data_IF_183273259538
#
_entry.id   IF_183273259538
#
_cell.length_a   1.000
_cell.length_b   1.000
_cell.length_c   1.000
_cell.angle_alpha   90.00
_cell.angle_beta   90.00
_cell.angle_gamma   90.00
#
_symmetry.space_group_name_H-M   'P 1'
#
loop_
_entity.id
_entity.type
_entity.pdbx_description
1 polymer ?
#
# COMPACT_ATOMS: atom_id res chain seq x y z
N UNK A 1 -37.36 9.96 -14.45
CA UNK A 1 -37.24 9.17 -13.72
C UNK A 1 -36.68 9.35 -12.20
N UNK A 2 -37.55 9.06 -11.23
CA UNK A 2 -37.11 10.10 -10.15
C UNK A 2 -35.42 9.84 -9.39
N UNK A 3 -34.51 10.57 -9.12
CA UNK A 3 -33.40 9.73 -8.22
C UNK A 3 -33.57 8.81 -7.39
N UNK A 4 -34.36 9.03 -6.61
CA UNK A 4 -34.77 8.58 -5.37
C UNK A 4 -35.21 7.26 -5.84
N UNK A 5 -36.01 6.64 -6.41
CA UNK A 5 -36.48 5.56 -7.29
C UNK A 5 -35.16 4.62 -7.59
N UNK A 6 -34.26 4.98 -8.44
CA UNK A 6 -33.16 4.84 -9.01
C UNK A 6 -32.40 4.18 -7.74
N UNK A 7 -31.67 4.61 -6.99
CA UNK A 7 -31.14 4.19 -5.66
C UNK A 7 -32.18 3.16 -4.93
N UNK A 8 -32.93 3.36 -4.86
CA UNK A 8 -33.98 2.04 -4.11
C UNK A 8 -33.80 0.79 -4.78
N UNK A 9 -34.13 1.13 -6.19
CA UNK A 9 -33.81 -0.36 -6.81
C UNK A 9 -32.71 -1.04 -7.04
N UNK A 10 -31.84 -0.77 -6.48
CA UNK A 10 -30.00 -1.20 -6.55
C UNK A 10 -30.04 -1.59 -5.02
N UNK A 11 -30.88 -0.91 -4.21
CA UNK A 11 -30.79 -1.29 -2.92
C UNK A 11 -31.09 -2.74 -2.46
N UNK A 12 -31.95 -3.08 -3.44
CA UNK A 12 -32.56 -4.39 -2.88
C UNK A 12 -32.06 -5.66 -3.22
N UNK A 13 -31.16 -5.64 -3.73
CA UNK A 13 -30.26 -6.58 -4.62
C UNK A 13 -28.88 -6.63 -4.01
N UNK A 14 -28.66 -6.68 -2.33
CA UNK A 14 -27.53 -7.14 -2.24
C UNK A 14 -26.11 -8.04 -2.70
N UNK A 15 -27.11 -8.76 -4.42
CA UNK A 15 -26.26 -9.82 -4.46
C UNK A 15 -25.39 -9.30 -5.49
N UNK A 16 -25.41 -8.14 -6.32
CA UNK A 16 -24.59 -8.00 -7.12
C UNK A 16 -23.15 -7.29 -6.79
N UNK A 17 -23.03 -6.77 -5.74
CA UNK A 17 -21.67 -6.42 -5.31
C UNK A 17 -20.78 -7.50 -4.80
N UNK A 18 -21.72 -8.50 -4.44
CA UNK A 18 -20.53 -9.75 -3.91
C UNK A 18 -20.03 -10.58 -5.31
N UNK A 19 -20.36 -10.32 -6.20
CA UNK A 19 -20.05 -11.13 -7.59
C UNK A 19 -18.65 -10.04 -8.19
N UNK A 20 -18.69 -8.63 -7.95
CA UNK A 20 -18.01 -7.85 -9.02
C UNK A 20 -16.31 -7.41 -7.66
N UNK A 21 -15.43 -7.91 -8.27
CA UNK A 21 -13.78 -7.29 -8.02
C UNK A 21 -13.72 -6.14 -8.16
N UNK A 22 -12.70 -5.33 -7.27
CA UNK A 22 -12.57 -4.10 -7.38
C UNK A 22 -12.77 -3.63 -8.96
N UNK A 23 -11.54 -4.70 -9.95
CA UNK A 23 -11.35 -4.05 -11.14
C UNK A 23 -12.49 -4.07 -11.90
N UNK A 24 -13.13 -5.00 -11.78
CA UNK A 24 -14.53 -5.26 -12.22
C UNK A 24 -15.32 -3.54 -11.97
N UNK A 25 -15.71 -3.08 -10.67
CA UNK A 25 -16.22 -1.76 -9.85
C UNK A 25 -15.32 -0.86 -11.22
N UNK A 26 -13.97 -1.00 -11.29
CA UNK A 26 -13.17 0.09 -11.78
C UNK A 26 -13.98 0.16 -13.45
N UNK A 27 -13.83 -0.48 -14.10
CA UNK A 27 -14.08 -1.21 -15.53
C UNK A 27 -15.44 -0.15 -15.53
N UNK A 28 -17.12 -1.30 -15.21
CA UNK A 28 -18.28 -0.91 -14.94
C UNK A 28 -17.83 0.61 -14.99
N UNK A 29 -17.66 1.57 -14.18
CA UNK A 29 -17.52 2.84 -14.02
C UNK A 29 -17.02 3.57 -15.01
N UNK A 30 -16.68 2.92 -16.06
CA UNK A 30 -15.61 3.10 -16.95
C UNK A 30 -16.62 3.07 -18.44
N UNK A 31 -18.12 2.03 -18.47
CA UNK A 31 -18.87 2.14 -19.38
C UNK A 31 -19.78 2.72 -20.01
N UNK A 32 -20.84 3.52 -18.98
CA UNK A 32 -21.33 4.44 -19.37
C UNK A 32 -21.33 5.85 -17.66
N UNK A 33 -22.22 6.65 -17.97
CA UNK A 33 -21.99 7.93 -17.31
C UNK A 33 -22.78 7.89 -15.50
N UNK A 34 -23.80 6.81 -16.18
CA UNK A 34 -24.70 6.34 -14.70
C UNK A 34 -23.61 5.45 -13.94
N UNK A 35 -23.60 4.65 -14.35
CA UNK A 35 -22.25 4.17 -13.25
C UNK A 35 -20.95 4.52 -13.10
N UNK A 36 -20.74 5.31 -14.01
CA UNK A 36 -19.60 6.31 -13.24
C UNK A 36 -20.19 7.48 -12.47
N UNK A 37 -21.07 7.91 -12.27
CA UNK A 37 -21.98 8.48 -11.26
C UNK A 37 -21.92 7.99 -10.17
N UNK A 38 -22.69 6.28 -10.30
CA UNK A 38 -23.06 5.96 -8.88
C UNK A 38 -21.81 5.36 -8.57
N UNK A 39 -20.93 5.21 -9.02
CA UNK A 39 -19.51 4.34 -8.38
C UNK A 39 -18.48 5.38 -8.13
N UNK A 40 -18.06 6.34 -9.01
CA UNK A 40 -17.27 7.45 -8.44
C UNK A 40 -17.71 8.36 -6.99
N UNK A 41 -18.49 8.45 -6.85
CA UNK A 41 -19.79 9.31 -5.42
C UNK A 41 -18.11 8.90 -4.04
N UNK A 42 -17.72 9.77 -3.47
CA UNK A 42 -16.93 9.81 -2.40
C UNK A 42 -17.14 9.50 -0.77
N UNK A 43 -18.94 10.17 -1.33
CA UNK A 43 -19.54 11.27 -0.21
C UNK A 43 -20.59 9.91 -0.04
N UNK A 44 -20.91 9.41 -1.22
CA UNK A 44 -22.44 8.40 -0.67
C UNK A 44 -22.42 7.15 -0.13
N UNK A 45 -22.88 6.96 0.90
CA UNK A 45 -22.64 5.45 2.14
C UNK A 45 -23.00 4.48 0.85
N UNK A 46 -24.08 4.31 0.37
CA UNK A 46 -24.44 2.99 -0.85
C UNK A 46 -22.36 2.78 -1.68
N UNK A 47 -22.51 3.99 -2.37
CA UNK A 47 -20.99 3.54 -3.08
C UNK A 47 -20.05 3.46 -2.22
N UNK A 48 -20.03 3.77 -0.91
CA UNK A 48 -18.85 3.41 -0.17
C UNK A 48 -18.73 1.91 0.39
N UNK A 49 -20.25 1.77 0.60
CA UNK A 49 -20.85 0.01 0.56
C UNK A 49 -20.24 -0.75 -0.34
N UNK A 50 -20.45 -0.98 -0.92
CA UNK A 50 -20.56 -1.49 -2.79
C UNK A 50 -18.79 -1.92 -3.02
N UNK A 51 -17.95 -0.51 -2.10
CA UNK A 51 -16.65 -0.64 -2.70
C UNK A 51 -16.18 -1.59 -1.24
N UNK A 52 -16.81 -1.53 -0.38
CA UNK A 52 -16.20 -2.02 1.13
C UNK A 52 -16.37 -3.73 0.47
N UNK A 53 -17.43 -4.05 0.36
CA UNK A 53 -18.64 -5.39 0.81
C UNK A 53 -17.34 -5.88 -0.88
N UNK A 54 -17.16 -5.70 -2.01
CA UNK A 54 -16.15 -5.86 -2.91
C UNK A 54 -14.29 -6.15 -2.12
N UNK A 55 -13.57 -5.09 -1.40
CA UNK A 55 -12.62 -5.15 -1.21
C UNK A 55 -12.52 -6.31 -0.37
N UNK A 56 -13.41 -6.54 0.82
CA UNK A 56 -13.60 -7.48 1.46
C UNK A 56 -13.52 -8.96 1.18
N UNK A 57 -14.26 -9.16 -0.02
CA UNK A 57 -14.48 -10.53 -0.41
C UNK A 57 -13.46 -10.71 -1.14
N UNK A 58 -13.05 -9.99 -1.75
CA UNK A 58 -11.85 -10.22 -3.55
C UNK A 58 -10.16 -10.02 -3.10
N UNK A 59 -9.89 -9.20 -2.10
CA UNK A 59 -8.46 -8.80 -1.86
C UNK A 59 -8.10 -9.45 -0.90
N UNK A 60 -7.13 -10.30 -0.77
CA UNK A 60 -6.81 -11.00 0.43
C UNK A 60 -5.80 -9.88 1.28
N UNK A 61 -5.16 -8.63 0.53
CA UNK A 61 -4.39 -7.77 1.74
C UNK A 61 -4.76 -6.09 0.66
N UNK A 62 -4.81 -5.05 1.43
CA UNK A 62 -5.11 -4.95 3.27
C UNK A 62 -6.59 -5.67 3.35
N UNK A 63 -6.43 -5.80 4.45
CA UNK A 63 -8.30 -6.21 5.29
C UNK A 63 -8.76 -5.10 6.26
N UNK A 64 -7.80 -4.26 6.32
CA UNK A 64 -8.35 -3.18 7.54
C UNK A 64 -9.19 -2.36 6.51
N UNK A 65 -10.06 -1.81 7.01
CA UNK A 65 -10.88 -0.84 6.62
C UNK A 65 -9.56 0.22 6.20
N UNK A 66 -10.26 1.47 5.17
CA UNK A 66 -9.65 2.72 5.02
C UNK A 66 -9.50 3.81 6.31
N UNK A 67 -7.89 4.09 6.38
CA UNK A 67 -7.62 5.20 7.36
C UNK A 67 -8.65 6.34 7.91
N UNK A 68 -9.08 6.93 8.76
CA UNK A 68 -9.69 8.13 8.96
C UNK A 68 -8.92 9.28 7.74
N UNK A 69 -10.18 9.91 6.67
CA UNK A 69 -10.02 11.19 5.73
C UNK A 69 -9.63 9.88 4.46
N UNK A 70 -9.69 9.01 4.13
CA UNK A 70 -9.81 8.23 3.13
C UNK A 70 -11.07 7.47 2.30
N UNK A 71 -11.35 7.44 1.71
CA UNK A 71 -12.75 6.62 1.20
C UNK A 71 -12.08 4.87 0.52
N UNK A 72 -13.23 4.04 0.32
CA UNK A 72 -12.66 2.99 -0.60
C UNK A 72 -12.16 3.45 -1.49
N UNK A 73 -12.98 3.92 -2.51
CA UNK A 73 -12.55 3.74 -3.83
C UNK A 73 -10.44 4.47 -3.50
N UNK A 74 -10.15 5.17 -3.46
CA UNK A 74 -8.81 5.63 -3.16
C UNK A 74 -7.81 4.67 -2.18
N UNK A 75 -8.57 4.04 -1.10
CA UNK A 75 -7.68 3.10 -0.79
C UNK A 75 -7.78 1.59 -1.70
N UNK A 76 -8.63 1.49 -2.42
CA UNK A 76 -8.60 0.41 -2.84
C UNK A 76 -7.78 0.61 -4.28
N UNK A 77 -7.42 2.07 -4.97
CA UNK A 77 -6.90 2.19 -5.66
C UNK A 77 -5.34 1.90 -5.27
N UNK A 78 -4.92 2.79 -4.11
CA UNK A 78 -3.80 2.41 -3.57
C UNK A 78 -3.08 0.97 -3.18
N UNK A 79 -3.70 0.04 -3.08
CA UNK A 79 -2.96 -1.05 -3.13
C UNK A 79 -3.57 -1.69 -4.71
N UNK A 80 -4.30 -1.96 -5.58
CA UNK A 80 -4.27 -2.33 -6.64
C UNK A 80 -3.24 -2.03 -7.71
N UNK A 81 -2.86 -0.46 -7.30
CA UNK A 81 -1.70 0.16 -8.35
C UNK A 81 -0.68 0.54 -7.41
N UNK A 82 0.21 -0.57 -8.05
CA UNK A 82 1.50 -1.00 -7.31
C UNK A 82 2.49 0.70 -7.95
N UNK A 83 1.78 1.40 -8.40
CA UNK A 83 2.63 2.52 -9.15
C UNK A 83 2.86 4.13 -8.13
N UNK A 84 3.81 4.39 -7.99
CA UNK A 84 4.15 6.10 -7.75
C UNK A 84 3.10 6.84 -8.06
N UNK A 85 2.45 7.37 -7.37
CA UNK A 85 1.75 8.71 -7.61
C UNK A 85 1.95 9.38 -8.28
N UNK A 86 3.06 10.15 -8.38
CA UNK A 86 4.16 11.43 -9.27
C UNK A 86 4.36 11.08 -10.57
N UNK A 87 5.49 9.81 -10.47
CA UNK A 87 5.98 9.10 -11.76
C UNK A 87 5.99 7.93 -12.32
N UNK A 88 4.70 7.22 -11.84
CA UNK A 88 4.23 5.94 -12.25
C UNK A 88 4.94 5.05 -12.03
N UNK A 89 6.13 4.95 -11.31
CA UNK A 89 7.04 4.22 -11.21
C UNK A 89 6.46 2.64 -10.47
N UNK A 90 6.51 1.69 -11.39
CA UNK A 90 6.05 0.05 -10.30
C UNK A 90 7.19 0.34 -8.64
N UNK A 91 8.10 0.31 -8.72
CA UNK A 91 8.84 0.04 -7.45
C UNK A 91 8.66 1.70 -6.79
N UNK A 92 7.66 1.41 -5.93
CA UNK A 92 6.51 2.27 -5.09
C UNK A 92 6.30 1.67 -3.34
N UNK A 93 6.35 2.11 -2.53
CA UNK A 93 5.65 1.99 -1.19
C UNK A 93 4.62 2.82 -0.97
N UNK A 94 3.86 2.63 -0.40
CA UNK A 94 2.43 3.22 0.15
C UNK A 94 2.45 3.77 1.72
N UNK A 95 2.70 4.66 1.96
CA UNK A 95 3.03 6.20 2.99
C UNK A 95 1.57 6.40 3.77
N UNK A 96 1.13 5.30 4.60
CA UNK A 96 -0.25 5.89 4.94
C UNK A 96 -0.65 7.11 5.65
N UNK A 97 0.53 7.60 6.13
CA UNK A 97 -0.04 9.04 6.91
C UNK A 97 0.07 10.11 5.49
N UNK A 98 0.18 9.86 4.20
CA UNK A 98 0.47 10.73 2.98
C UNK A 98 -0.83 9.95 2.74
N UNK A 99 -1.80 8.62 2.72
CA UNK A 99 -2.71 8.47 1.62
C UNK A 99 -2.18 8.45 0.39
N UNK A 100 -1.22 8.02 -0.03
CA UNK A 100 -0.13 7.99 -1.52
C UNK A 100 0.83 6.95 -1.60
N UNK A 101 1.36 6.75 -2.48
CA UNK A 101 2.31 5.60 -3.17
C UNK A 101 3.21 6.39 -3.74
N UNK A 102 4.49 6.34 -3.11
CA UNK A 102 6.04 7.12 -3.44
C UNK A 102 7.18 5.84 -4.07
N UNK A 103 7.68 5.84 -4.77
CA UNK A 103 8.97 5.64 -5.23
C UNK A 103 9.97 6.64 -4.13
N UNK A 104 10.95 6.10 -3.79
CA UNK A 104 12.14 6.60 -3.22
C UNK A 104 12.60 8.24 -3.58
N UNK A 105 12.63 8.06 -4.75
CA UNK A 105 13.34 9.66 -5.01
C UNK A 105 11.96 10.29 -5.32
N UNK A 106 10.60 10.05 -5.72
CA UNK A 106 9.65 11.63 -4.98
C UNK A 106 9.50 11.12 -4.07
N UNK A 107 9.32 10.30 -2.90
CA UNK A 107 9.28 10.71 -1.30
C UNK A 107 10.36 11.87 -1.37
N UNK A 108 11.64 11.57 -1.38
CA UNK A 108 12.66 12.64 -1.10
C UNK A 108 12.35 13.73 -1.64
N UNK A 109 12.40 14.29 -2.90
CA UNK A 109 12.03 15.08 -3.63
C UNK A 109 10.48 16.13 -3.26
N UNK A 110 9.77 15.46 -2.48
CA UNK A 110 8.68 16.08 -1.99
C UNK A 110 8.45 15.87 -0.46
N UNK A 111 9.14 15.91 0.60
CA UNK A 111 8.80 15.90 1.70
C UNK A 111 10.52 16.55 2.26
N UNK A 112 10.59 17.00 2.99
CA UNK A 112 11.53 18.32 4.21
C UNK A 112 11.50 18.19 5.41
N UNK A 113 12.87 18.17 6.42
CA UNK A 113 12.72 18.10 7.17
C UNK A 113 12.87 19.84 8.05
N UNK A 114 12.54 19.96 9.12
CA UNK A 114 12.67 21.09 9.58
C UNK A 114 14.07 21.83 9.75
N UNK A 115 15.10 21.31 9.60
CA UNK A 115 16.68 21.55 9.33
C UNK A 115 16.73 22.12 8.13
N UNK A 116 15.78 21.79 7.14
CA UNK A 116 16.06 22.60 5.55
C UNK A 116 14.96 23.61 5.41
N UNK A 117 14.23 24.03 6.22
CA UNK A 117 12.94 25.05 5.99
C UNK A 117 13.72 26.22 5.24
N UNK A 118 13.58 27.32 4.58
CA UNK A 118 13.73 28.21 4.19
C UNK A 118 13.26 29.72 4.78
N UNK A 119 14.11 30.42 5.22
CA UNK A 119 13.75 31.84 6.73
C UNK A 119 12.56 32.55 6.49
N UNK A 120 11.69 31.86 5.39
CA UNK A 120 10.15 32.12 5.40
C UNK A 120 9.44 31.29 6.14
N UNK A 121 9.53 30.47 6.16
CA UNK A 121 8.79 28.52 6.92
C UNK A 121 9.04 28.83 8.15
N UNK A 122 10.34 28.75 8.22
CA UNK A 122 11.06 28.93 9.88
C UNK A 122 10.31 29.89 10.79
N UNK A 123 9.27 31.20 10.15
CA UNK A 123 8.69 31.80 10.85
C UNK A 123 7.16 31.44 11.44
N UNK A 124 6.97 30.21 10.68
CA UNK A 124 5.76 29.42 11.13
C UNK A 124 5.72 29.08 12.94
N UNK A 125 4.84 29.36 13.68
CA UNK A 125 5.22 28.45 14.88
C UNK A 125 5.84 26.92 14.66
N UNK A 126 6.34 26.70 15.50
CA UNK A 126 6.79 25.16 15.57
C UNK A 126 6.21 24.17 16.20
N UNK A 127 4.70 24.88 17.08
CA UNK A 127 3.90 24.06 17.53
C UNK A 127 2.60 23.71 16.02
N UNK A 128 2.54 24.82 15.60
CA UNK A 128 1.71 24.62 14.44
C UNK A 128 2.24 23.36 13.74
N UNK A 129 3.63 23.26 13.07
CA UNK A 129 4.35 22.57 11.95
C UNK A 129 4.46 21.28 12.80
N UNK A 130 4.54 21.04 13.83
CA UNK A 130 4.60 19.92 15.00
C UNK A 130 3.20 19.05 14.61
N UNK A 131 1.92 19.42 14.39
CA UNK A 131 0.92 19.05 14.18
C UNK A 131 0.49 18.77 12.23
N UNK A 132 1.32 19.22 11.89
CA UNK A 132 1.58 18.40 10.56
C UNK A 132 1.76 16.82 10.19
N UNK A 133 1.31 16.29 9.16
CA UNK A 133 1.75 15.09 8.93
C UNK A 133 3.11 15.07 8.43
N UNK A 134 3.49 13.66 9.40
CA UNK A 134 4.96 13.22 9.01
C UNK A 134 5.43 12.09 9.01
N UNK A 135 6.33 11.48 8.34
CA UNK A 135 7.31 10.11 8.23
C UNK A 135 8.73 10.34 8.80
N UNK A 136 9.13 9.56 9.65
CA UNK A 136 9.98 9.57 10.18
C UNK A 136 11.04 8.83 9.34
N UNK A 137 12.19 9.64 9.11
CA UNK A 137 13.46 8.95 8.20
C UNK A 137 14.60 9.07 8.91
N UNK A 138 15.37 8.36 8.56
CA UNK A 138 17.31 8.68 9.47
C UNK A 138 17.93 9.28 7.91
N UNK A 139 18.57 10.37 8.48
CA UNK A 139 19.66 11.17 7.33
C UNK A 139 20.84 11.32 8.44
N UNK A 140 21.93 10.90 7.76
CA UNK A 140 23.40 11.04 8.15
C UNK A 140 23.18 13.15 8.50
N UNK A 141 23.59 12.60 9.68
CA UNK A 141 24.20 14.17 10.37
C UNK A 141 25.65 14.48 9.55
N UNK A 142 25.76 15.71 8.83
CA UNK A 142 26.33 16.16 7.91
C UNK A 142 27.91 15.93 8.82
N UNK A 143 28.95 15.24 8.37
CA UNK A 143 30.43 15.45 8.67
C UNK A 143 30.44 14.78 9.86
N UNK A 144 29.22 13.41 10.09
CA UNK A 144 29.51 12.22 10.79
C UNK A 144 29.16 10.55 10.26
N UNK A 145 29.77 9.88 11.03
CA UNK A 145 28.90 8.59 10.56
C UNK A 145 27.89 8.18 11.36
N UNK A 146 27.19 9.31 11.84
CA UNK A 146 25.63 8.83 12.86
C UNK A 146 24.72 9.74 11.77
N UNK A 147 23.49 8.36 12.50
CA UNK A 147 22.52 8.73 11.96
C UNK A 147 21.17 9.47 12.83
N UNK A 148 20.58 10.45 12.79
CA UNK A 148 19.37 10.96 13.44
C UNK A 148 18.11 10.95 12.24
N UNK A 149 16.87 10.46 13.87
CA UNK A 149 15.76 10.16 13.12
C UNK A 149 15.19 11.25 13.16
N UNK A 150 14.95 11.82 12.14
CA UNK A 150 13.94 13.61 11.62
C UNK A 150 13.01 13.12 11.29
N UNK A 151 12.00 14.04 11.35
CA UNK A 151 10.03 14.25 10.85
C UNK A 151 10.82 14.82 9.53
N UNK A 152 10.23 14.16 8.14
CA UNK A 152 9.76 14.07 7.43
C UNK A 152 8.49 15.05 6.94
N UNK A 153 8.38 16.51 6.18
CA UNK A 153 6.93 16.86 6.28
C UNK A 153 7.01 16.82 4.78
N UNK A 154 5.19 16.77 4.18
CA UNK A 154 5.15 17.06 2.53
C UNK A 154 5.35 18.47 2.50
N UNK A 155 5.97 19.12 1.53
CA UNK A 155 6.40 20.60 1.04
C UNK A 155 5.04 20.60 0.56
N UNK A 156 3.86 19.95 0.06
CA UNK A 156 2.62 20.99 0.08
C UNK A 156 1.87 21.49 1.08
N UNK A 157 2.21 20.36 2.53
CA UNK A 157 1.48 20.75 3.92
C UNK A 157 2.31 21.92 4.20
N UNK A 158 3.53 21.98 4.34
CA UNK A 158 4.38 22.99 4.49
C UNK A 158 3.76 24.55 4.06
N UNK A 159 3.42 24.22 2.50
CA UNK A 159 2.92 25.51 1.69
C UNK A 159 1.60 25.75 2.26
N UNK A 160 0.45 25.03 2.34
CA UNK A 160 -0.83 25.34 2.61
C UNK A 160 -0.37 26.12 4.29
N UNK A 161 -0.21 25.41 5.09
CA UNK A 161 0.08 25.89 6.50
C UNK A 161 1.27 27.30 7.04
N UNK A 162 1.70 27.11 5.79
CA UNK A 162 2.57 29.16 5.65
C UNK A 162 1.41 29.94 5.24
N UNK A 163 0.73 29.85 4.29
CA UNK A 163 -0.47 30.36 3.26
C UNK A 163 -1.22 31.15 4.39
N UNK A 164 -1.87 29.53 5.31
CA UNK A 164 -3.22 29.85 6.25
C UNK A 164 -1.92 31.03 7.20
N UNK A 165 -0.98 30.80 7.95
CA UNK A 165 -0.42 31.64 8.64
C UNK A 165 -0.08 33.18 8.21
N UNK A 166 0.43 33.67 7.07
CA UNK A 166 0.65 34.20 6.47
C UNK A 166 -0.64 35.37 6.15
N UNK A 167 -1.40 35.05 6.24
CA UNK A 167 -3.10 35.44 6.34
C UNK A 167 -3.18 35.69 7.65
N UNK A 168 -3.07 34.91 8.97
CA UNK A 168 -3.21 35.46 9.77
C UNK A 168 -2.70 36.66 10.60
N UNK A 169 -1.12 36.54 9.87
CA UNK A 169 -0.01 37.45 10.22
C UNK A 169 -0.38 39.15 10.05
N UNK A 170 -0.74 38.95 8.87
CA UNK A 170 -1.53 39.71 7.46
C UNK A 170 -2.84 40.50 8.40
N UNK A 171 -3.85 39.55 9.43
CA UNK A 171 -4.60 40.27 9.67
C UNK A 171 -4.65 40.94 11.32
N UNK A 172 -3.65 40.86 11.45
CA UNK A 172 -3.28 41.84 12.71
C UNK A 172 -3.86 41.19 13.87
N UNK A 173 -4.11 39.65 14.02
CA UNK A 173 -4.67 38.67 14.62
C UNK A 173 -3.83 38.90 16.09
N UNK A 174 -4.46 38.92 17.23
CA UNK A 174 -3.73 38.95 18.59
C UNK A 174 -2.77 37.75 19.05
N UNK A 175 -1.91 37.48 19.78
CA UNK A 175 -1.35 36.37 19.72
C UNK A 175 -1.69 35.51 20.80
N UNK A 176 -3.23 35.40 21.35
CA UNK A 176 -4.01 34.83 22.00
C UNK A 176 -4.16 33.83 20.63
N UNK A 177 -5.29 34.64 19.88
CA UNK A 177 -5.86 33.75 18.55
C UNK A 177 -5.04 33.10 17.53
N UNK A 178 -3.53 33.60 17.49
CA UNK A 178 -2.26 32.68 17.10
C UNK A 178 -2.06 31.53 17.90
N UNK A 179 -1.76 31.49 19.32
CA UNK A 179 -1.78 30.93 20.26
C UNK A 179 -3.19 29.65 20.17
N UNK A 180 -4.04 29.96 19.85
CA UNK A 180 -5.56 29.01 19.34
C UNK A 180 -5.42 28.13 18.64
N UNK A 181 -5.29 29.00 17.35
CA UNK A 181 -4.76 28.42 16.21
C UNK A 181 -3.59 27.33 16.35
N UNK A 182 -2.60 27.76 16.64
CA UNK A 182 -1.47 26.33 16.55
C UNK A 182 -1.32 25.37 17.63
N UNK A 183 -2.21 25.67 18.68
CA UNK A 183 -2.71 24.74 19.42
C UNK A 183 -4.00 23.56 18.65
N UNK A 184 -4.46 24.13 17.97
CA UNK A 184 -5.77 23.41 16.86
C UNK A 184 -5.15 22.86 15.72
N UNK A 185 -4.03 22.80 15.30
CA UNK A 185 -3.26 22.27 14.75
C UNK A 185 -2.37 21.32 14.83
N UNK A 186 -1.75 21.39 16.09
CA UNK A 186 -1.18 20.66 16.98
C UNK A 186 -1.99 19.74 17.61
N UNK A 187 -3.41 19.85 17.80
CA UNK A 187 -3.95 18.94 18.93
C UNK A 187 -4.41 17.69 17.75
N UNK A 188 -4.92 18.24 16.20
CA UNK A 188 -5.79 17.51 15.23
C UNK A 188 -4.53 16.62 14.66
N UNK A 189 -3.59 17.06 14.65
CA UNK A 189 -2.53 16.56 14.16
C UNK A 189 -2.07 15.22 14.80
N UNK A 190 -2.01 15.06 16.24
CA UNK A 190 -1.46 14.22 17.04
C UNK A 190 -2.59 13.70 17.20
N UNK A 191 -3.96 13.70 17.04
CA UNK A 191 -4.53 12.51 16.87
C UNK A 191 -4.40 11.77 16.02
N UNK A 192 -4.27 12.54 14.57
CA UNK A 192 -4.45 12.16 13.19
C UNK A 192 -3.07 10.51 13.45
N UNK A 193 -1.96 11.52 13.69
CA UNK A 193 -0.96 10.73 13.79
C UNK A 193 -0.51 9.76 14.70
N UNK A 194 -1.79 9.50 15.70
CA UNK A 194 -1.49 8.50 16.75
C UNK A 194 -2.35 6.99 16.41
N UNK A 195 -3.81 7.79 15.29
CA UNK A 195 -4.69 7.04 14.55
C UNK A 195 -3.42 5.94 13.99
N UNK A 196 -3.26 6.96 12.55
CA UNK A 196 -2.34 6.47 11.70
C UNK A 196 -1.39 5.82 11.72
N UNK A 197 -0.59 6.00 12.93
CA UNK A 197 0.73 5.12 13.54
C UNK A 197 0.02 3.46 14.21
N UNK A 198 -1.10 3.59 14.80
CA UNK A 198 -2.05 2.69 15.39
C UNK A 198 -2.36 1.32 14.05
N UNK A 199 -2.81 2.48 12.98
CA UNK A 199 -3.16 1.29 11.75
C UNK A 199 -2.23 1.13 10.82
N UNK A 200 -1.23 1.95 11.16
CA UNK A 200 0.23 1.50 10.26
C UNK A 200 0.81 0.11 11.14
N UNK A 201 1.06 -0.34 12.42
CA UNK A 201 1.37 -1.46 12.96
C UNK A 201 0.35 -2.51 12.77
N UNK A 202 -1.03 -2.39 12.91
CA UNK A 202 -2.69 -3.20 12.47
C UNK A 202 -2.24 -3.36 11.27
N UNK A 203 -2.05 -2.77 9.65
CA UNK A 203 -1.20 -3.35 8.59
C UNK A 203 -0.14 -4.21 8.72
N UNK A 204 1.30 -3.92 9.28
CA UNK A 204 2.25 -4.50 9.26
C UNK A 204 2.20 -5.94 9.79
N UNK A 205 0.95 -5.90 11.12
CA UNK A 205 1.16 -6.77 12.05
C UNK A 205 0.03 -8.31 10.77
N UNK A 206 -0.54 -7.48 10.32
CA UNK A 206 -1.72 -8.07 9.27
C UNK A 206 -0.69 -9.13 8.31
N UNK A 207 -0.30 -7.90 7.75
CA UNK A 207 0.90 -8.75 6.77
C UNK A 207 1.79 -9.48 7.12
N UNK A 208 2.15 -9.39 7.96
CA UNK A 208 2.94 -10.61 8.36
C UNK A 208 2.59 -11.56 8.92
N UNK A 209 1.02 -11.67 9.48
CA UNK A 209 0.60 -12.87 9.56
C UNK A 209 0.42 -13.91 8.54
N UNK A 210 -0.08 -13.03 7.33
CA UNK A 210 -0.35 -13.43 5.91
C UNK A 210 0.26 -13.73 5.08
N UNK A 211 2.02 -12.93 5.51
CA UNK A 211 3.40 -13.67 4.81
C UNK A 211 3.49 -14.63 5.22
N UNK A 212 3.16 -15.06 6.76
CA UNK A 212 3.87 -16.20 7.65
C UNK A 212 2.91 -17.62 7.04
N UNK A 213 1.42 -17.58 7.31
CA UNK A 213 0.56 -18.44 6.44
C UNK A 213 0.74 -18.72 5.05
N UNK A 214 1.36 -17.60 4.01
CA UNK A 214 1.67 -18.36 3.15
C UNK A 214 3.00 -19.29 2.73
N UNK A 215 3.82 -18.79 3.52
CA UNK A 215 4.93 -19.25 3.59
C UNK A 215 5.70 -20.72 4.09
N UNK A 216 3.47 -20.64 4.75
CA UNK A 216 3.79 -22.33 5.61
C UNK A 216 2.68 -22.97 4.19
N UNK A 217 2.34 -22.16 3.42
CA UNK A 217 1.32 -22.82 2.21
C UNK A 217 2.10 -23.03 1.39
N UNK A 218 3.36 -22.14 0.79
CA UNK A 218 3.84 -22.86 0.17
C UNK A 218 5.24 -24.03 0.29
N UNK A 219 5.66 -24.31 1.25
CA UNK A 219 6.50 -25.10 1.97
C UNK A 219 5.88 -26.73 1.63
N UNK A 220 4.34 -26.71 1.93
CA UNK A 220 3.58 -27.76 2.08
C UNK A 220 3.10 -28.11 0.46
N UNK A 221 3.08 -27.03 -0.40
CA UNK A 221 3.10 -27.64 -1.78
C UNK A 221 4.75 -27.89 -2.00
N UNK A 222 5.41 -27.56 -1.82
CA UNK A 222 7.04 -27.98 -2.23
C UNK A 222 7.25 -29.40 -1.88
N UNK A 223 6.98 -29.70 -0.25
CA UNK A 223 6.73 -30.71 0.16
C UNK A 223 5.70 -32.17 -0.71
N UNK A 224 4.66 -31.51 -1.25
CA UNK A 224 3.40 -32.11 -2.12
C UNK A 224 3.96 -32.75 -3.40
N UNK A 225 4.86 -31.56 -3.74
CA UNK A 225 5.85 -32.03 -4.93
C UNK A 225 6.89 -32.84 -5.11
N UNK A 226 7.81 -32.78 -3.87
CA UNK A 226 8.77 -33.77 -3.56
C UNK A 226 8.23 -35.14 -3.49
N UNK A 227 6.91 -35.69 -2.85
CA UNK A 227 6.29 -36.54 -2.69
C UNK A 227 5.83 -37.45 -4.11
N UNK A 228 5.52 -36.41 -5.31
CA UNK A 228 5.23 -37.10 -6.40
C UNK A 228 6.62 -37.91 -7.09
N UNK A 229 6.10 -39.55 -6.75
CA UNK A 229 6.59 -39.91 -7.82
C UNK A 229 6.97 -39.72 -8.60
N UNK A 230 8.46 -40.26 -9.32
CA UNK A 230 8.59 -40.80 -11.02
C UNK A 230 7.76 -42.48 -10.93
N UNK A 231 7.01 -42.61 -12.05
CA UNK A 231 6.10 -43.30 -12.78
C UNK A 231 7.35 -44.52 -12.62
N UNK A 232 8.48 -44.48 -13.24
CA UNK A 232 9.49 -46.05 -13.70
C UNK A 232 10.48 -46.04 -12.62
N UNK A 233 10.58 -45.34 -11.78
CA UNK A 233 11.81 -45.83 -10.72
C UNK A 233 11.37 -45.24 -9.41
N UNK A 234 9.84 -44.91 -8.74
CA UNK A 234 9.58 -44.36 -7.35
C UNK A 234 10.64 -43.25 -6.53
N UNK A 235 11.43 -42.62 -7.77
CA UNK A 235 12.15 -41.41 -6.78
C UNK A 235 11.83 -40.00 -6.94
N UNK A 236 11.96 -39.39 -6.08
CA UNK A 236 11.30 -37.96 -5.88
C UNK A 236 11.42 -37.30 -7.51
N UNK A 237 10.00 -37.04 -8.54
CA UNK A 237 10.23 -36.14 -9.69
C UNK A 237 10.59 -34.96 -9.60
N UNK A 238 10.74 -34.05 -8.05
CA UNK A 238 11.04 -33.20 -8.38
C UNK A 238 12.54 -32.70 -7.13
N UNK A 239 13.27 -32.20 -7.57
CA UNK A 239 14.52 -31.87 -6.50
C UNK A 239 14.25 -30.25 -5.91
N UNK A 240 14.56 -30.37 -4.41
CA UNK A 240 14.44 -29.38 -3.85
C UNK A 240 15.14 -28.00 -4.21
N UNK A 241 16.38 -28.40 -4.11
CA UNK A 241 17.44 -27.55 -4.72
C UNK A 241 16.91 -26.47 -6.43
N UNK A 242 16.02 -27.45 -6.88
CA UNK A 242 16.01 -26.96 -8.06
C UNK A 242 14.41 -25.87 -8.57
N UNK A 243 13.69 -26.74 -7.24
CA UNK A 243 12.12 -25.56 -6.72
C UNK A 243 12.76 -24.47 -6.08
N UNK A 244 13.70 -24.19 -5.58
CA UNK A 244 14.06 -22.72 -4.87
C UNK A 244 14.53 -22.13 -5.90
N UNK A 245 15.47 -22.83 -7.10
CA UNK A 245 16.41 -21.87 -8.30
C UNK A 245 14.73 -21.20 -8.92
N UNK A 246 13.23 -21.99 -9.43
CA UNK A 246 12.40 -21.97 -10.06
C UNK A 246 11.70 -20.73 -9.36
N UNK A 247 11.56 -20.77 -7.71
CA UNK A 247 11.23 -19.51 -7.44
C UNK A 247 11.46 -18.28 -7.13
N UNK A 248 12.94 -18.31 -7.15
CA UNK A 248 13.86 -17.40 -7.52
C UNK A 248 13.84 -16.91 -8.54
N UNK A 249 14.42 -17.86 -10.11
CA UNK A 249 14.02 -16.82 -11.17
C UNK A 249 12.73 -15.97 -11.33
N UNK A 250 11.74 -16.66 -10.79
CA UNK A 250 10.19 -16.00 -10.45
C UNK A 250 10.19 -14.82 -9.82
N UNK A 251 11.02 -14.99 -9.09
CA UNK A 251 10.93 -13.56 -8.34
C UNK A 251 10.41 -13.24 -7.62
N UNK A 252 10.19 -14.96 -6.82
CA UNK A 252 8.50 -14.26 -5.85
C UNK A 252 8.79 -14.36 -4.77
N UNK A 253 9.90 -14.20 -4.10
CA UNK A 253 10.37 -13.92 -2.65
C UNK A 253 11.09 -12.31 -2.64
N UNK A 254 11.20 -11.82 -3.46
CA UNK A 254 12.35 -10.34 -3.24
C UNK A 254 11.11 -9.51 -2.75
N UNK A 255 10.56 -9.51 -2.29
CA UNK A 255 9.07 -8.22 -1.49
C UNK A 255 8.00 -8.77 -0.70
N UNK A 256 8.08 -8.58 0.44
CA UNK A 256 7.22 -8.22 1.87
C UNK A 256 5.72 -8.59 1.13
N UNK A 257 5.86 -7.76 -0.15
CA UNK A 257 3.87 -7.56 -0.70
C UNK A 257 4.08 -8.57 -1.58
N UNK A 258 4.32 -9.44 -2.24
CA UNK A 258 4.48 -10.45 -3.25
C UNK A 258 3.83 -11.50 -3.25
N UNK A 259 4.17 -11.83 -1.75
CA UNK A 259 3.48 -12.98 -1.07
C UNK A 259 2.16 -13.38 -0.48
N UNK A 260 1.47 -11.93 -0.83
CA UNK A 260 -0.14 -11.95 -0.67
C UNK A 260 -1.23 -12.49 -1.31
N UNK A 261 -0.65 -13.73 -1.58
CA UNK A 261 -1.48 -14.72 -2.64
C UNK A 261 -2.64 -15.34 -2.00
N UNK A 262 -4.04 -15.61 -2.92
CA UNK A 262 -5.03 -16.16 -2.68
C UNK A 262 -4.93 -17.59 -2.92
N UNK A 263 -5.97 -18.87 -3.13
CA UNK A 263 -5.85 -19.94 -3.21
C UNK A 263 -5.89 -20.36 -4.39
N UNK A 264 -6.14 -19.57 -5.91
CA UNK A 264 -6.17 -19.71 -7.06
C UNK A 264 -4.84 -19.63 -7.34
N UNK A 265 -4.12 -18.06 -6.96
CA UNK A 265 -2.71 -17.80 -7.47
C UNK A 265 -1.80 -18.75 -6.47
N UNK A 266 -2.19 -19.37 -5.35
CA UNK A 266 -1.18 -20.66 -5.24
C UNK A 266 -1.52 -21.81 -6.10
N UNK A 267 -2.36 -22.08 -5.99
CA UNK A 267 -2.46 -23.07 -7.64
C UNK A 267 -1.86 -22.41 -9.12
N UNK A 268 -1.93 -21.61 -9.66
CA UNK A 268 -1.11 -20.61 -10.50
C UNK A 268 -0.25 -20.89 -10.49
N UNK A 269 1.00 -20.52 -8.97
CA UNK A 269 2.16 -20.76 -8.73
C UNK A 269 2.87 -21.79 -8.63
N UNK A 270 2.12 -23.09 -8.09
CA UNK A 270 2.43 -24.30 -8.02
C UNK A 270 2.73 -25.20 -9.63
N UNK A 271 1.18 -24.60 -10.46
CA UNK A 271 1.55 -24.90 -12.06
C UNK A 271 2.75 -24.39 -12.61
N UNK A 272 3.05 -23.45 -12.45
CA UNK A 272 3.78 -22.52 -13.22
C UNK A 272 5.42 -23.28 -12.25
N UNK A 273 5.66 -23.98 -11.32
CA UNK A 273 6.93 -24.13 -10.79
C UNK A 273 6.94 -25.51 -11.88
N UNK A 274 6.10 -26.46 -11.58
CA UNK A 274 6.09 -27.64 -12.51
C UNK A 274 6.62 -27.37 -14.06
N UNK A 275 5.87 -26.19 -14.65
CA UNK A 275 6.15 -25.89 -15.88
C UNK A 275 7.72 -25.56 -16.45
N UNK A 276 8.13 -24.32 -15.40
CA UNK A 276 9.49 -24.26 -15.30
C UNK A 276 10.76 -25.41 -14.75
N UNK A 277 10.35 -26.15 -14.33
CA UNK A 277 11.14 -26.91 -13.78
C UNK A 277 12.19 -27.61 -14.69
N UNK A 278 11.61 -28.16 -15.82
CA UNK A 278 12.27 -29.19 -17.02
C UNK A 278 13.94 -28.12 -17.45
N UNK A 279 13.78 -27.13 -17.43
CA UNK A 279 14.68 -25.78 -18.17
C UNK A 279 15.70 -25.91 -17.21
N UNK A 280 15.62 -25.41 -15.77
CA UNK A 280 16.08 -24.83 -14.61
C UNK A 280 16.31 -26.15 -14.17
N UNK A 281 15.97 -27.24 -14.08
CA UNK A 281 17.08 -28.66 -13.94
C UNK A 281 17.83 -28.40 -14.87
N UNK A 282 17.91 -28.58 -16.02
CA UNK A 282 19.03 -28.70 -17.14
C UNK A 282 20.42 -26.98 -17.05
N UNK A 283 19.92 -26.24 -16.60
CA UNK A 283 20.96 -25.28 -16.45
C UNK A 283 21.52 -25.35 -14.76
N UNK A 284 20.60 -26.28 -13.47
CA UNK A 284 21.39 -26.39 -12.45
C UNK A 284 22.36 -27.44 -12.94
N UNK A 285 22.18 -28.49 -13.49
CA UNK A 285 22.91 -29.82 -14.20
C UNK A 285 24.37 -29.01 -14.22
N UNK A 286 23.69 -27.62 -15.47
CA UNK A 286 25.52 -27.35 -15.96
C UNK A 286 26.14 -26.85 -15.05
N UNK A 287 25.52 -26.09 -14.02
CA UNK A 287 26.35 -24.92 -12.77
C UNK A 287 27.00 -26.34 -11.88
N UNK A 288 26.22 -26.93 -11.72
CA UNK A 288 27.34 -28.36 -10.98
C UNK A 288 28.12 -29.27 -11.10
N UNK A 289 28.34 -29.20 -12.50
CA UNK A 289 29.23 -29.76 -13.74
C UNK A 289 30.52 -28.71 -13.63
N UNK A 290 30.58 -27.58 -13.65
CA UNK A 290 31.07 -26.77 -13.81
C UNK A 290 31.68 -26.59 -12.48
N UNK A 291 31.97 -26.68 -11.58
CA UNK A 291 31.88 -26.18 -10.07
C UNK A 291 33.22 -27.76 -9.77
N UNK A 292 33.27 -28.92 -10.55
CA UNK A 292 33.63 -30.19 -10.18
C UNK A 292 34.78 -30.59 -10.41
N UNK A 293 34.71 -29.45 -11.52
CA UNK A 293 36.92 -29.33 -12.59
C UNK A 293 36.92 -27.84 -11.67
#
# INVERSE_FOLDING_TARGET
MDRQKAEEHWIGDSSFSKFLSPLDLIELSLVCKSFWSCLSSRTSSTTQMIWRLSREQFLCHPKLPPPADMCEQDYISLVLYNKCHFCKNVYSLTVWVFCRRFCKLCLKERTICYNNFNEAWKKIPLKAIRGLRYIKMYSEIPYTEKYELHRYYLIEDIKTLYDEFIVLALQNKDNDFIASWELDKHMKGNIYMKEISKYSKEQLSVQSTIFRNNMIKLGKILDSLMEEGSIDDNRPKYELDVLYDCLDAKNAFSTTDQLLLNEKEFKIMRESLVAMYPEIKKRHNKKKRKHVL
#
